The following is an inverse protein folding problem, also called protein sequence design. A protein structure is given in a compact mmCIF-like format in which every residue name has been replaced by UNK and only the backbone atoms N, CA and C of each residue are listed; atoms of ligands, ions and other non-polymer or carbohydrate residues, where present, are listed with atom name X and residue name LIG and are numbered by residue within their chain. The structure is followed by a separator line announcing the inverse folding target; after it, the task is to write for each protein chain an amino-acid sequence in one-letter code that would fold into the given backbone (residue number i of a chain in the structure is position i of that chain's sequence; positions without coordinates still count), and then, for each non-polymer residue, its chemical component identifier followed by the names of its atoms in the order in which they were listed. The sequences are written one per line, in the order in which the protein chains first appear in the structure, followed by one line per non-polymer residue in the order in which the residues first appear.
data_IF_292754467300
#
_entry.id   IF_292754467300
#
_cell.length_a   1.000
_cell.length_b   1.000
_cell.length_c   1.000
_cell.angle_alpha   90.00
_cell.angle_beta   90.00
_cell.angle_gamma   90.00
#
_symmetry.space_group_name_H-M   'P 1'
#
loop_
_entity.id
_entity.type
_entity.pdbx_description
1 polymer ?
#
# COMPACT_ATOMS: atom_id res chain seq x y z
N UNK A 1 -1.94 -2.87 -1.67
CA UNK A 1 -2.46 -2.68 -3.12
C UNK A 1 -4.08 -3.38 -2.43
N UNK A 2 -4.04 -4.85 -2.08
CA UNK A 2 -5.32 -5.61 -1.96
C UNK A 2 -6.41 -5.28 -0.75
N UNK A 3 -5.55 -4.21 0.02
CA UNK A 3 -6.74 -3.50 1.20
C UNK A 3 -6.68 -2.53 0.50
N UNK A 4 -6.61 -1.67 -0.45
CA UNK A 4 -7.08 -0.25 -0.98
C UNK A 4 -8.25 -0.97 -1.83
N UNK A 5 -8.16 -2.34 -2.60
CA UNK A 5 -8.74 -3.30 -3.02
C UNK A 5 -10.02 -3.58 -3.07
N UNK A 6 -10.41 -3.63 -1.45
CA UNK A 6 -11.26 -4.44 -0.66
C UNK A 6 -10.80 -5.44 -0.63
N UNK A 7 -9.86 -6.51 -1.52
CA UNK A 7 -9.80 -7.51 -1.05
C UNK A 7 -9.13 -8.76 0.53
N UNK A 8 -7.92 -7.34 0.66
CA UNK A 8 -7.32 -8.14 2.05
C UNK A 8 -7.98 -7.28 3.30
N UNK A 9 -8.25 -7.77 4.27
CA UNK A 9 -9.04 -7.02 5.21
C UNK A 9 -7.42 -6.36 6.24
N UNK A 10 -7.83 -5.25 6.85
CA UNK A 10 -6.23 -4.23 6.60
C UNK A 10 -5.87 -4.89 8.21
N UNK A 11 -6.71 -5.45 9.13
CA UNK A 11 -6.00 -6.03 10.44
C UNK A 11 -4.68 -6.77 9.96
N UNK A 12 -5.15 -7.84 9.07
CA UNK A 12 -3.67 -8.58 8.89
C UNK A 12 -2.25 -8.05 8.49
N UNK A 13 -2.36 -6.67 8.24
CA UNK A 13 -1.18 -6.08 8.04
C UNK A 13 -1.07 -5.21 9.63
N UNK A 14 -2.18 -5.30 10.89
CA UNK A 14 -1.31 -4.10 11.66
C UNK A 14 -0.18 -4.76 12.54
N UNK A 15 0.45 -5.97 11.66
CA UNK A 15 2.10 -6.22 12.32
C UNK A 15 2.78 -5.39 12.16
N UNK A 16 2.67 -5.23 10.72
CA UNK A 16 3.74 -5.08 9.31
C UNK A 16 3.59 -3.36 9.53
N UNK A 17 2.82 -2.42 9.68
CA UNK A 17 2.73 -1.58 9.64
C UNK A 17 2.76 -0.68 11.43
N UNK A 18 3.39 0.37 11.05
CA UNK A 18 3.19 1.39 12.64
C UNK A 18 1.31 1.94 12.77
N UNK A 19 0.83 2.11 13.82
CA UNK A 19 -0.37 2.41 13.85
C UNK A 19 -0.65 3.63 13.04
N UNK A 20 0.06 4.79 12.67
CA UNK A 20 -0.05 5.96 11.73
C UNK A 20 -0.42 5.25 10.35
N UNK A 21 0.36 4.68 9.94
CA UNK A 21 0.41 3.94 8.82
C UNK A 21 -0.80 3.31 8.45
N UNK A 22 -1.23 2.21 9.44
CA UNK A 22 -2.28 1.82 9.48
C UNK A 22 -3.21 2.14 9.35
N UNK A 23 -3.52 3.43 10.17
CA UNK A 23 -4.64 4.54 9.99
C UNK A 23 -4.90 5.10 8.53
N UNK A 24 -3.84 5.40 8.37
CA UNK A 24 -3.90 6.40 6.65
C UNK A 24 -4.16 4.82 5.85
N UNK A 25 -3.59 3.83 5.61
CA UNK A 25 -4.15 3.46 4.96
C UNK A 25 -5.72 3.17 4.98
N UNK A 26 -6.22 2.66 6.02
CA UNK A 26 -7.46 2.55 6.91
C UNK A 26 -8.74 3.61 5.66
N UNK A 27 -8.08 4.90 6.42
CA UNK A 27 -8.80 6.47 5.68
C UNK A 27 -9.06 6.32 4.02
N UNK A 28 -7.77 5.79 3.49
CA UNK A 28 -7.71 5.80 2.30
C UNK A 28 -8.61 4.83 1.43
N UNK A 29 -8.96 3.49 2.34
CA UNK A 29 -9.43 2.41 1.68
C UNK A 29 -10.74 2.85 1.60
N UNK A 30 -11.37 3.38 2.90
CA UNK A 30 -13.14 3.55 3.11
C UNK A 30 -12.96 4.57 2.16
N UNK A 31 -12.31 5.87 1.88
CA UNK A 31 -12.84 6.78 1.00
C UNK A 31 -12.96 6.07 -0.90
N UNK A 32 -11.76 5.18 -1.07
CA UNK A 32 -11.74 4.34 -2.75
C UNK A 32 -12.96 3.31 -2.38
N UNK A 33 -13.95 3.02 -1.51
CA UNK A 33 -14.89 2.00 -1.09
C UNK A 33 -15.63 3.00 -2.06
N UNK A 34 -16.12 4.09 -1.06
CA UNK A 34 -17.11 5.08 -1.13
C UNK A 34 -17.32 5.80 -2.59
N UNK A 35 -15.87 6.37 -3.05
CA UNK A 35 -16.00 6.83 -4.38
C UNK A 35 -16.61 5.77 -5.70
N UNK A 36 -16.18 4.03 -5.41
CA UNK A 36 -16.07 3.29 -5.97
C UNK A 36 -17.94 2.87 -5.99
N UNK A 37 -18.58 3.04 -4.76
CA UNK A 37 -19.73 2.95 -4.34
C UNK A 37 -21.00 3.75 -5.04
N UNK A 38 -20.07 4.88 -5.73
CA UNK A 38 -21.21 6.05 -6.09
C UNK A 38 -21.07 6.67 -7.49
N UNK A 39 -19.52 5.82 -7.97
CA UNK A 39 -19.58 6.28 -9.98
C UNK A 39 -19.67 5.59 -10.56
N UNK A 40 -20.28 5.35 -11.72
CA UNK A 40 -20.67 4.06 -12.21
C UNK A 40 -19.31 4.36 -13.16
N UNK A 41 -17.94 4.81 -12.61
CA UNK A 41 -16.93 4.66 -13.97
C UNK A 41 -16.73 2.89 -14.11
N UNK A 42 -16.59 2.46 -15.25
CA UNK A 42 -15.60 1.02 -15.30
C UNK A 42 -14.35 0.64 -14.72
N UNK A 43 -13.57 2.25 -15.00
CA UNK A 43 -12.22 1.97 -14.54
C UNK A 43 -11.88 2.41 -12.71
N UNK A 44 -13.25 2.95 -12.31
CA UNK A 44 -12.94 3.03 -10.81
C UNK A 44 -13.10 1.55 -10.47
N UNK A 45 -14.15 0.75 -10.77
CA UNK A 45 -14.86 -0.39 -10.19
C UNK A 45 -13.35 -1.26 -10.44
N UNK A 46 -12.34 -1.41 -11.21
CA UNK A 46 -11.12 -2.10 -11.73
C UNK A 46 -9.94 -1.96 -10.58
N UNK A 47 -10.30 -0.29 -10.38
CA UNK A 47 -9.07 0.20 -9.66
C UNK A 47 -8.25 -0.97 -8.45
N UNK A 48 -7.21 -1.01 -8.76
CA UNK A 48 -6.20 -1.99 -7.49
C UNK A 48 -6.29 -3.59 -7.90
N UNK A 49 -7.59 -3.49 -8.65
CA UNK A 49 -7.33 -5.36 -9.22
C UNK A 49 -6.43 -5.72 -10.07
N UNK A 50 -6.06 -7.09 -9.36
CA UNK A 50 -4.94 -7.96 -10.33
C UNK A 50 -3.98 -7.32 -9.91
N UNK A 51 -3.30 -6.50 -9.28
CA UNK A 51 -1.96 -6.06 -8.82
C UNK A 51 -1.36 -6.48 -8.51
N UNK A 52 -0.03 -6.28 -9.73
CA UNK A 52 1.26 -7.26 -9.71
C UNK A 52 2.24 -6.43 -9.60
N UNK A 53 3.57 -6.73 -8.66
CA UNK A 53 4.18 -5.54 -8.41
C UNK A 53 5.61 -6.32 -9.56
N UNK A 54 5.91 -5.05 -10.41
CA UNK A 54 6.83 -5.32 -11.78
C UNK A 54 8.01 -5.32 -11.09
N UNK A 55 8.31 -4.43 -10.16
CA UNK A 55 9.69 -3.58 -10.16
C UNK A 55 9.70 -4.16 -8.41
N UNK A 56 11.05 -3.95 -7.62
CA UNK A 56 11.06 -3.04 -6.40
C UNK A 56 12.44 -2.93 -6.81
N UNK A 57 12.94 -1.72 -5.55
CA UNK A 57 14.22 -1.40 -5.67
C UNK A 57 14.52 -0.73 -4.03
N UNK A 58 14.95 -1.58 -3.39
CA UNK A 58 15.73 -1.32 -1.95
C UNK A 58 17.03 -0.50 -1.61
N UNK A 59 17.05 -0.04 -0.66
CA UNK A 59 18.13 0.71 -0.21
C UNK A 59 18.40 0.88 1.48
N UNK A 60 19.29 0.15 1.87
CA UNK A 60 19.90 0.88 3.34
C UNK A 60 20.07 2.16 3.38
N UNK A 61 19.30 2.72 4.22
CA UNK A 61 19.80 4.45 4.32
C UNK A 61 20.76 4.64 6.06
N UNK A 62 20.00 4.00 6.45
CA UNK A 62 20.98 3.79 8.31
C UNK A 62 20.96 2.26 8.60
N UNK A 63 21.54 1.59 9.36
CA UNK A 63 21.59 0.31 10.35
C UNK A 63 19.36 0.03 10.63
N UNK A 64 19.53 -1.15 9.39
CA UNK A 64 18.13 -1.49 9.99
C UNK A 64 16.92 -0.98 9.68
N UNK A 65 17.42 0.10 9.04
CA UNK A 65 16.38 0.86 8.41
C UNK A 65 16.20 1.29 6.92
N UNK A 66 15.49 0.74 5.54
CA UNK A 66 15.47 0.38 4.58
C UNK A 66 15.03 1.64 3.94
N UNK A 67 14.44 2.65 2.90
CA UNK A 67 13.52 2.74 1.99
C UNK A 67 13.47 2.00 0.66
N UNK A 68 12.34 1.68 -0.18
CA UNK A 68 11.99 0.83 -0.96
C UNK A 68 11.13 1.59 -1.76
N UNK A 69 10.93 1.17 -2.95
CA UNK A 69 10.11 1.66 -4.41
C UNK A 69 9.74 0.55 -4.91
N UNK A 70 8.17 0.27 -5.06
CA UNK A 70 8.15 -0.23 -6.21
C UNK A 70 7.12 0.06 -7.06
N UNK A 71 6.76 -0.43 -8.53
CA UNK A 71 6.11 -0.41 -9.31
C UNK A 71 5.13 -1.31 -9.62
N UNK A 72 3.62 -1.07 -8.95
CA UNK A 72 2.93 -1.38 -9.31
C UNK A 72 1.95 -1.89 -10.23
N UNK A 73 1.51 -2.68 -11.10
CA UNK A 73 0.74 -2.34 -12.17
C UNK A 73 -0.94 -2.77 -11.74
N UNK A 74 -1.90 -2.57 -11.91
CA UNK A 74 -3.07 -3.17 -12.04
C UNK A 74 -3.67 -3.29 -13.43
N UNK A 75 -5.08 -3.29 -13.33
CA UNK A 75 -6.14 -3.33 -14.21
C UNK A 75 -6.48 -2.36 -15.17
N UNK A 76 -5.74 -0.65 -14.40
CA UNK A 76 -6.37 0.99 -14.71
C UNK A 76 -4.96 1.44 -15.36
N UNK A 77 -3.93 1.18 -14.35
CA UNK A 77 -2.59 2.00 -13.93
C UNK A 77 -1.33 1.14 -13.61
N UNK A 78 -0.37 1.99 -13.92
CA UNK A 78 0.92 1.52 -13.18
C UNK A 78 1.08 2.52 -11.77
N UNK A 79 1.71 2.16 -10.77
CA UNK A 79 1.60 2.94 -9.50
C UNK A 79 2.71 3.10 -8.86
N UNK A 80 3.49 4.02 -8.97
CA UNK A 80 4.46 4.13 -7.91
C UNK A 80 4.34 4.15 -6.41
N UNK A 81 5.12 2.87 -5.38
CA UNK A 81 4.55 2.76 -3.97
C UNK A 81 6.70 2.72 -3.55
N UNK A 82 6.11 3.99 -2.63
CA UNK A 82 7.07 4.21 -1.84
C UNK A 82 6.80 3.76 -0.23
N UNK A 83 8.23 3.32 0.29
CA UNK A 83 7.85 2.67 2.05
C UNK A 83 8.93 3.18 2.37
N UNK A 84 8.85 3.32 3.46
CA UNK A 84 10.06 2.89 4.56
C UNK A 84 9.90 2.42 5.69
N UNK A 85 11.48 1.29 5.71
CA UNK A 85 10.79 0.17 6.48
C UNK A 85 11.68 -0.16 7.88
N UNK A 86 11.60 0.50 8.72
CA UNK A 86 12.09 0.14 10.35
C UNK A 86 12.52 -0.91 11.11
N UNK A 87 13.49 -1.54 11.40
CA UNK A 87 13.44 -2.82 12.03
C UNK A 87 13.89 -2.34 13.74
N UNK A 88 12.58 -2.77 14.35
CA UNK A 88 12.53 -3.10 15.86
C UNK A 88 12.20 -4.29 16.33
N UNK A 89 13.00 -4.29 17.54
CA UNK A 89 12.92 -6.05 17.74
C UNK A 89 12.56 -6.94 17.81
N UNK A 90 13.54 -6.82 16.48
CA UNK A 90 13.21 -8.14 15.03
C UNK A 90 12.22 -7.60 14.09
N UNK A 91 11.73 -6.91 14.41
CA UNK A 91 10.21 -7.20 13.64
C UNK A 91 10.57 -5.73 12.56
N UNK A 92 10.77 -6.04 11.02
CA UNK A 92 10.58 -5.14 10.17
C UNK A 92 8.91 -4.68 10.33
N UNK A 93 9.40 -3.28 10.42
CA UNK A 93 7.59 -2.66 10.27
C UNK A 93 7.61 -1.10 8.85
N UNK A 94 6.78 -1.00 8.15
CA UNK A 94 6.69 0.36 7.62
C UNK A 94 6.36 1.27 8.24
N UNK A 95 6.91 2.10 8.06
CA UNK A 95 6.72 3.77 9.49
C UNK A 95 6.30 4.58 8.42
N UNK A 96 6.83 4.23 6.88
CA UNK A 96 5.84 5.42 6.03
C UNK A 96 5.93 4.90 4.56
N UNK A 97 4.75 4.99 4.17
CA UNK A 97 4.62 4.98 2.74
C UNK A 97 3.37 5.96 1.67
N UNK A 98 4.11 5.72 0.34
CA UNK A 98 3.28 6.41 0.09
C UNK A 98 2.49 5.26 -1.57
N UNK A 99 1.47 5.82 -1.90
CA UNK A 99 1.23 5.26 -3.30
C UNK A 99 0.34 6.37 -4.28
N UNK A 100 1.06 6.12 -5.72
CA UNK A 100 0.69 7.29 -6.73
C UNK A 100 -0.12 6.93 -7.20
#
# INVERSE_FOLDING_TARGET
MEVLAGIRPIHQLARRLDPRCLAVLQHRSALIRREQGRSASPSLARLHRNSIVRSVRACEVAPGIYEASAVVVDDVRARAVAVRLERSKQVWRVTEFMVG
#
